data_IF_958938364783
#
_entry.id   IF_958938364783
#
_cell.length_a   1.000
_cell.length_b   1.000
_cell.length_c   1.000
_cell.angle_alpha   90.00
_cell.angle_beta   90.00
_cell.angle_gamma   90.00
#
_symmetry.space_group_name_H-M   'P 1'
#
loop_
_entity.id
_entity.type
_entity.pdbx_description
1 polymer ?
#
# COMPACT_ATOMS: atom_id res chain seq x y z
N UNK A 1 -15.78 14.03 -21.35
CA UNK A 1 -14.07 13.17 -21.61
C UNK A 1 -13.63 13.00 -19.51
N UNK A 2 -14.12 11.93 -19.74
CA UNK A 2 -13.38 11.13 -18.03
C UNK A 2 -11.96 11.00 -18.23
N UNK A 3 -11.78 12.33 -17.64
CA UNK A 3 -9.93 11.71 -17.48
C UNK A 3 -9.51 10.97 -16.51
N UNK A 4 -9.25 9.51 -17.09
CA UNK A 4 -8.10 8.48 -15.77
C UNK A 4 -7.54 9.06 -15.45
N UNK A 5 -8.06 9.41 -14.24
CA UNK A 5 -7.50 10.36 -12.88
C UNK A 5 -6.58 9.02 -11.93
N UNK A 6 -5.07 9.81 -12.45
CA UNK A 6 -3.69 8.86 -11.88
C UNK A 6 -4.05 9.24 -10.47
N UNK A 7 -3.67 7.82 -9.47
CA UNK A 7 -3.94 7.67 -8.32
C UNK A 7 -2.41 7.28 -7.63
N UNK A 8 -1.29 7.67 -8.03
CA UNK A 8 0.02 7.52 -6.94
C UNK A 8 -0.40 8.32 -5.20
N UNK A 9 -0.33 7.55 -4.36
CA UNK A 9 0.30 8.00 -3.43
C UNK A 9 1.03 7.92 -2.92
N UNK A 10 1.24 8.76 -1.58
CA UNK A 10 3.10 8.41 -0.75
C UNK A 10 2.56 8.54 0.69
N UNK A 11 3.07 7.16 1.93
CA UNK A 11 2.86 6.93 2.64
C UNK A 11 3.46 8.06 3.55
N UNK A 12 2.71 8.45 4.50
CA UNK A 12 3.11 9.37 5.65
C UNK A 12 3.70 8.76 7.04
N UNK A 13 5.01 8.36 6.91
CA UNK A 13 5.34 7.42 8.15
C UNK A 13 5.64 8.87 9.53
N UNK A 14 4.74 8.39 10.33
CA UNK A 14 4.67 9.67 11.65
C UNK A 14 5.21 9.29 12.58
N UNK A 15 6.38 8.13 12.22
CA UNK A 15 7.24 8.03 13.50
C UNK A 15 8.67 8.38 13.38
N UNK A 16 9.16 9.38 12.50
CA UNK A 16 9.89 9.92 11.95
C UNK A 16 9.81 10.93 13.74
N UNK A 17 11.59 11.49 14.03
CA UNK A 17 12.25 11.52 15.23
C UNK A 17 11.80 13.43 14.89
N UNK A 18 12.54 14.25 14.46
CA UNK A 18 12.39 15.70 13.81
C UNK A 18 11.75 15.85 12.68
N UNK A 19 10.49 15.45 12.62
CA UNK A 19 9.24 15.75 11.65
C UNK A 19 9.27 16.71 11.32
N UNK A 20 8.78 17.18 10.27
CA UNK A 20 8.83 18.70 10.08
C UNK A 20 6.81 18.89 10.27
N UNK A 21 7.03 20.17 10.61
CA UNK A 21 5.55 20.80 11.00
C UNK A 21 4.64 19.94 9.85
N UNK A 22 3.17 19.45 10.37
CA UNK A 22 2.41 18.22 9.62
C UNK A 22 2.25 19.63 8.55
N UNK A 23 1.56 20.60 8.55
CA UNK A 23 0.99 21.76 7.50
C UNK A 23 2.14 21.75 6.66
N UNK A 24 3.35 21.54 6.78
CA UNK A 24 4.10 21.60 5.85
C UNK A 24 4.16 20.59 5.51
N UNK A 25 4.18 19.50 5.63
CA UNK A 25 4.35 18.21 5.26
C UNK A 25 3.02 18.31 4.03
N UNK A 26 1.66 18.47 4.26
CA UNK A 26 0.53 18.43 3.55
C UNK A 26 0.89 19.56 2.22
N UNK A 27 1.33 20.73 2.88
CA UNK A 27 1.38 21.62 1.89
C UNK A 27 2.52 21.03 0.65
N UNK A 28 3.79 20.61 1.04
CA UNK A 28 4.54 19.55 0.24
C UNK A 28 3.94 18.75 -0.66
N UNK A 29 3.34 17.51 0.34
CA UNK A 29 2.09 16.78 -0.89
C UNK A 29 1.76 17.43 -2.34
N UNK A 30 0.86 18.58 -1.64
CA UNK A 30 0.00 19.26 -2.44
C UNK A 30 0.79 20.39 -3.55
N UNK A 31 1.87 21.02 -3.53
CA UNK A 31 3.12 21.10 -4.31
C UNK A 31 3.59 20.41 -4.97
N UNK A 32 4.09 18.90 -4.72
CA UNK A 32 4.46 17.74 -5.44
C UNK A 32 3.26 17.52 -6.60
N UNK A 33 2.17 17.06 -6.70
CA UNK A 33 0.85 17.14 -7.25
C UNK A 33 0.21 15.69 -6.80
N UNK A 34 0.98 15.01 -5.08
CA UNK A 34 0.33 14.20 -5.02
C UNK A 34 -1.08 14.05 -4.49
N UNK A 35 -1.43 13.41 -5.16
CA UNK A 35 -3.04 13.11 -4.98
C UNK A 35 -3.78 12.38 -3.50
N UNK A 36 -2.71 11.01 -3.18
CA UNK A 36 -3.36 10.47 -2.29
C UNK A 36 -1.99 10.52 -0.95
N UNK A 37 -2.38 10.28 0.41
CA UNK A 37 -1.65 10.03 1.46
C UNK A 37 -2.36 9.01 2.46
N UNK A 38 -1.45 8.13 2.43
CA UNK A 38 -1.71 7.42 3.37
C UNK A 38 -0.84 7.47 4.98
N UNK A 39 -1.57 6.93 6.09
CA UNK A 39 -1.30 7.13 7.68
C UNK A 39 -1.71 5.61 7.84
N UNK A 40 -0.81 4.31 8.71
CA UNK A 40 -0.62 3.43 8.64
C UNK A 40 -1.94 3.21 10.53
N UNK A 41 -1.66 4.69 10.87
CA UNK A 41 -2.71 4.78 12.37
C UNK A 41 -3.20 5.90 12.43
N UNK A 42 -4.35 6.25 12.97
CA UNK A 42 -4.99 7.51 13.20
C UNK A 42 -4.36 8.22 14.02
N UNK A 43 -3.93 9.66 13.61
CA UNK A 43 -3.54 10.94 14.43
C UNK A 43 -4.36 12.08 14.15
N UNK A 44 -4.94 12.65 15.02
CA UNK A 44 -5.61 14.05 15.09
C UNK A 44 -5.72 15.06 14.55
N UNK A 45 -3.90 14.69 14.39
CA UNK A 45 -2.96 16.67 14.36
C UNK A 45 -3.05 16.63 12.69
N UNK A 46 -2.53 15.02 12.01
CA UNK A 46 -2.53 14.87 10.55
C UNK A 46 -4.37 15.05 10.06
N UNK A 47 -5.47 14.21 10.83
CA UNK A 47 -6.62 15.03 10.52
C UNK A 47 -7.06 16.14 10.20
N UNK A 48 -6.58 17.04 11.60
CA UNK A 48 -6.60 18.52 11.61
C UNK A 48 -6.01 18.80 10.69
N UNK A 49 -4.60 18.43 10.03
CA UNK A 49 -3.74 19.24 8.93
C UNK A 49 -4.56 18.99 7.62
N UNK A 50 -5.15 18.04 6.91
CA UNK A 50 -5.85 17.73 6.10
C UNK A 50 -6.97 18.53 5.62
N UNK A 51 -7.35 19.04 6.86
CA UNK A 51 -9.02 19.92 6.22
C UNK A 51 -8.66 20.57 5.19
N UNK A 52 -9.79 20.52 4.38
CA UNK A 52 -9.74 21.54 3.29
C UNK A 52 -8.71 21.38 1.83
N UNK A 53 -7.37 19.84 1.99
CA UNK A 53 -7.05 19.68 1.69
C UNK A 53 -7.46 18.97 0.18
N UNK A 54 -6.89 18.69 -1.17
CA UNK A 54 -7.24 17.89 -1.99
C UNK A 54 -6.79 16.79 -1.97
N UNK A 55 -6.42 15.98 -0.86
CA UNK A 55 -5.71 14.93 -0.71
C UNK A 55 -7.04 13.65 -0.63
N UNK A 56 -6.85 12.48 -0.71
CA UNK A 56 -7.35 11.76 -0.27
C UNK A 56 -6.68 10.63 0.48
N UNK A 57 -7.27 10.08 1.78
CA UNK A 57 -6.54 9.80 2.84
C UNK A 57 -7.26 8.14 2.55
N UNK A 58 -5.65 7.38 2.91
CA UNK A 58 -6.08 5.92 3.49
C UNK A 58 -5.54 6.26 4.86
N UNK A 59 -6.39 5.92 5.90
CA UNK A 59 -6.61 5.76 7.19
C UNK A 59 -6.51 4.43 7.58
N UNK A 60 -5.65 4.01 8.50
CA UNK A 60 -4.93 2.67 8.77
C UNK A 60 -6.06 2.44 10.31
N UNK A 61 -6.19 1.30 10.26
CA UNK A 61 -6.98 1.12 12.02
C UNK A 61 -5.61 0.18 12.52
N UNK A 62 -5.25 0.51 13.80
CA UNK A 62 -3.79 -0.40 14.61
C UNK A 62 -4.22 -1.47 14.94
N UNK A 63 -3.27 -2.05 14.48
CA UNK A 63 -3.48 -3.88 14.55
C UNK A 63 -3.98 -4.08 15.98
N UNK A 64 -3.53 -3.29 17.12
CA UNK A 64 -4.24 -3.84 18.39
C UNK A 64 -5.97 -3.64 18.57
N UNK A 65 -6.51 -2.62 17.93
CA UNK A 65 -7.64 -2.29 18.06
C UNK A 65 -8.64 -3.33 17.87
N UNK A 66 -8.04 -4.29 16.76
CA UNK A 66 -8.94 -5.44 16.14
C UNK A 66 -9.65 -6.20 16.62
N UNK A 67 -8.81 -6.50 17.87
CA UNK A 67 -9.47 -7.26 18.53
C UNK A 67 -11.00 -6.71 19.44
N UNK A 68 -11.25 -4.99 19.75
CA UNK A 68 -12.14 -4.62 20.13
C UNK A 68 -12.91 -4.59 19.14
N UNK A 69 -12.62 -3.99 18.02
CA UNK A 69 -13.27 -3.80 17.02
C UNK A 69 -14.09 -5.07 16.15
N UNK A 70 -13.17 -5.77 16.18
CA UNK A 70 -13.83 -6.86 15.82
C UNK A 70 -15.00 -7.93 16.53
N UNK A 71 -15.25 -7.51 17.60
CA UNK A 71 -16.37 -8.74 19.15
C UNK A 71 -17.29 -7.85 19.32
N UNK A 72 -17.18 -6.24 18.81
CA UNK A 72 -17.94 -5.14 18.64
C UNK A 72 -18.51 -4.26 17.68
N UNK A 73 -19.65 -4.36 17.11
CA UNK A 73 -20.13 -3.65 16.09
C UNK A 73 -19.79 -1.85 16.97
N UNK A 74 -20.51 -1.68 17.94
CA UNK A 74 -20.62 -0.41 18.76
C UNK A 74 -19.06 0.47 19.28
N UNK A 75 -18.13 -0.84 19.06
CA UNK A 75 -16.80 -0.38 18.75
C UNK A 75 -16.16 0.51 17.53
N UNK A 76 -16.65 -0.59 16.52
CA UNK A 76 -16.49 0.06 15.33
C UNK A 76 -17.04 1.48 15.06
N UNK A 77 -18.02 1.39 15.41
CA UNK A 77 -19.31 2.98 15.72
C UNK A 77 -18.09 3.88 16.24
N UNK A 78 -17.87 3.76 17.37
CA UNK A 78 -17.32 4.12 18.33
C UNK A 78 -16.14 5.04 17.39
N UNK A 79 -15.40 4.07 16.73
CA UNK A 79 -13.74 4.36 16.24
C UNK A 79 -14.39 5.35 14.88
N UNK A 80 -15.49 5.01 14.45
CA UNK A 80 -15.75 6.07 13.22
C UNK A 80 -16.72 7.58 13.60
N UNK A 81 -16.93 7.71 14.94
CA UNK A 81 -16.88 8.69 15.65
C UNK A 81 -15.95 9.37 15.90
N UNK A 82 -14.80 8.61 16.42
CA UNK A 82 -13.60 9.44 16.75
C UNK A 82 -13.03 10.08 16.01
N UNK A 83 -12.56 9.31 14.69
CA UNK A 83 -11.64 9.17 13.73
C UNK A 83 -12.20 9.96 12.24
N UNK A 84 -13.58 9.76 12.26
CA UNK A 84 -13.98 10.02 10.63
C UNK A 84 -15.14 11.69 10.82
N UNK A 85 -16.09 11.15 11.50
CA UNK A 85 -16.65 12.08 11.61
C UNK A 85 -16.92 13.18 11.67
N UNK A 86 -16.08 13.95 12.87
CA UNK A 86 -15.59 15.32 13.16
C UNK A 86 -14.31 15.53 12.16
N UNK A 87 -14.35 15.12 11.05
CA UNK A 87 -13.41 15.28 9.74
C UNK A 87 -14.21 15.50 8.05
N UNK A 88 -15.45 14.67 8.32
CA UNK A 88 -16.23 13.97 7.27
C UNK A 88 -16.18 15.18 6.03
N UNK A 89 -16.54 16.34 6.61
CA UNK A 89 -16.98 17.42 5.69
C UNK A 89 -15.83 17.78 5.35
N UNK A 90 -14.44 17.62 5.52
CA UNK A 90 -13.27 18.90 5.43
C UNK A 90 -11.83 17.64 4.97
N UNK A 91 -11.90 16.23 5.23
CA UNK A 91 -10.52 15.46 4.92
C UNK A 91 -11.40 14.46 3.61
N UNK A 92 -11.35 14.48 2.79
CA UNK A 92 -11.28 13.19 1.75
C UNK A 92 -11.02 11.79 2.27
N UNK A 93 -11.78 11.34 2.83
CA UNK A 93 -11.31 9.63 3.03
C UNK A 93 -11.61 8.79 1.82
N UNK A 94 -10.45 8.23 1.16
CA UNK A 94 -10.29 6.83 0.09
C UNK A 94 -10.68 5.74 1.12
N UNK A 95 -10.04 5.08 1.61
CA UNK A 95 -9.98 4.08 2.23
C UNK A 95 -9.77 4.63 3.81
N UNK A 96 -10.22 3.35 4.31
CA UNK A 96 -10.20 2.63 5.64
C UNK A 96 -9.32 1.32 5.72
N UNK A 97 -7.89 1.29 6.11
CA UNK A 97 -7.05 -0.16 6.18
C UNK A 97 -7.54 -0.55 7.73
N UNK A 98 -7.74 -2.09 7.62
CA UNK A 98 -8.20 -2.76 8.61
C UNK A 98 -6.63 -3.51 9.25
N UNK A 99 -5.45 -2.53 10.31
CA UNK A 99 -4.13 -3.39 10.18
C UNK A 99 -3.26 -3.23 9.08
N UNK A 100 -2.15 -3.64 9.26
CA UNK A 100 -1.25 -2.83 8.56
C UNK A 100 -0.25 -4.66 8.81
N UNK A 101 -0.27 -5.39 7.78
CA UNK A 101 0.30 -6.98 7.72
C UNK A 101 0.12 -7.67 9.04
N UNK A 102 -1.18 -7.64 9.64
CA UNK A 102 -1.89 -8.20 10.55
C UNK A 102 -1.78 -9.66 9.92
N UNK A 103 -1.59 -10.32 9.16
CA UNK A 103 -1.49 -11.31 8.27
C UNK A 103 -0.23 -11.87 7.57
N UNK A 104 0.18 -12.85 7.92
CA UNK A 104 -0.15 -13.76 9.17
C UNK A 104 0.40 -13.19 10.22
N UNK A 105 -0.33 -13.17 11.85
CA UNK A 105 0.29 -12.88 13.15
C UNK A 105 -0.79 -12.85 14.17
N UNK A 106 -0.40 -12.57 15.29
CA UNK A 106 -1.59 -12.99 16.18
C UNK A 106 -2.67 -12.11 15.98
N UNK A 107 -3.45 -11.08 15.06
CA UNK A 107 -4.51 -10.44 15.08
C UNK A 107 -5.06 -10.94 13.91
N UNK A 108 -4.33 -11.94 13.21
CA UNK A 108 -5.02 -12.27 11.56
C UNK A 108 -6.42 -12.59 11.71
N UNK A 109 -6.94 -13.25 12.77
CA UNK A 109 -8.19 -13.91 13.09
C UNK A 109 -9.49 -13.06 13.04
N UNK A 110 -8.92 -11.78 13.52
CA UNK A 110 -9.84 -10.18 13.72
C UNK A 110 -9.83 -9.62 12.32
N UNK A 111 -9.09 -9.81 11.34
CA UNK A 111 -9.33 -8.89 10.12
C UNK A 111 -10.12 -8.95 9.45
N UNK A 112 -11.19 -10.10 8.98
CA UNK A 112 -12.46 -9.99 8.46
C UNK A 112 -13.73 -9.63 8.83
N UNK A 113 -13.94 -10.02 10.28
CA UNK A 113 -14.68 -8.94 11.08
C UNK A 113 -14.77 -7.91 11.16
N UNK A 114 -13.34 -7.34 11.71
CA UNK A 114 -12.93 -5.98 11.79
C UNK A 114 -13.70 -4.96 10.53
N UNK A 115 -13.27 -5.81 9.03
CA UNK A 115 -13.89 -5.39 8.19
C UNK A 115 -15.38 -5.01 7.84
N UNK A 116 -15.75 -5.96 7.72
CA UNK A 116 -17.11 -5.91 8.08
C UNK A 116 -18.08 -5.10 9.60
N UNK A 117 -17.23 -5.14 10.12
CA UNK A 117 -17.83 -3.72 11.61
C UNK A 117 -17.99 -2.90 11.15
N UNK A 118 -16.83 -2.11 10.34
CA UNK A 118 -16.09 -1.20 9.50
C UNK A 118 -16.62 -0.61 8.64
N UNK A 119 -17.28 -1.55 7.91
CA UNK A 119 -18.21 -1.71 6.83
C UNK A 119 -19.36 -0.63 6.88
N UNK A 120 -19.80 -1.48 7.78
CA UNK A 120 -21.04 -1.57 8.46
C UNK A 120 -21.28 0.07 9.24
N UNK A 121 -20.64 -0.10 10.35
CA UNK A 121 -20.53 1.50 10.69
C UNK A 121 -20.44 2.43 9.81
N UNK A 122 -19.92 2.79 8.75
CA UNK A 122 -19.30 3.56 7.64
C UNK A 122 -20.43 3.98 6.89
N UNK A 123 -21.66 2.83 6.44
CA UNK A 123 -23.07 2.53 6.19
C UNK A 123 -24.07 3.12 7.14
N UNK A 124 -23.57 3.06 8.23
CA UNK A 124 -24.88 3.20 9.09
C UNK A 124 -24.77 4.97 9.21
N UNK A 125 -23.94 5.64 9.03
CA UNK A 125 -23.64 7.33 9.06
C UNK A 125 -23.56 7.62 7.28
N UNK A 126 -24.33 7.14 6.02
CA UNK A 126 -23.99 7.44 4.92
C UNK A 126 -22.96 7.36 4.40
N UNK A 127 -21.82 6.78 4.43
CA UNK A 127 -20.08 7.13 4.43
C UNK A 127 -19.90 6.12 3.08
N UNK A 128 -21.10 5.61 2.07
CA UNK A 128 -20.73 4.75 1.95
C UNK A 128 -19.67 4.40 0.78
N UNK A 129 -18.88 5.72 0.28
CA UNK A 129 -18.02 5.71 -0.37
C UNK A 129 -16.51 5.73 -0.32
N UNK A 130 -16.63 4.78 1.36
CA UNK A 130 -15.21 5.00 1.98
C UNK A 130 -15.02 3.34 1.90
N UNK A 131 -13.76 2.85 1.13
CA UNK A 131 -13.36 1.34 0.56
C UNK A 131 -12.92 1.13 1.99
N UNK A 132 -13.41 -0.35 2.36
CA UNK A 132 -12.74 -0.64 3.53
C UNK A 132 -12.05 -2.17 3.22
N UNK A 133 -10.55 -1.90 3.35
CA UNK A 133 -9.42 -2.73 3.03
C UNK A 133 -8.76 -3.27 3.98
N UNK A 134 -8.22 -4.24 4.02
CA UNK A 134 -6.95 -4.79 4.95
C UNK A 134 -5.26 -4.54 3.76
N UNK A 135 -4.45 -4.60 5.07
CA UNK A 135 -2.96 -4.73 4.50
C UNK A 135 -2.28 -5.49 4.35
N UNK A 136 -1.70 -6.58 3.54
CA UNK A 136 -0.95 -7.74 3.34
C UNK A 136 0.26 -7.86 2.87
N UNK A 137 1.13 -8.08 3.60
CA UNK A 137 2.56 -8.41 2.97
C UNK A 137 2.96 -9.34 2.15
N UNK A 138 3.79 -9.44 1.08
CA UNK A 138 4.15 -10.70 0.16
C UNK A 138 4.43 -12.18 1.22
N UNK A 139 4.82 -12.54 2.21
CA UNK A 139 4.74 -13.07 3.16
C UNK A 139 3.62 -13.95 3.54
N UNK A 140 2.66 -13.28 3.02
CA UNK A 140 1.12 -14.26 2.94
C UNK A 140 1.03 -15.43 1.80
N UNK A 141 2.35 -14.83 1.03
CA UNK A 141 2.35 -15.90 -0.08
C UNK A 141 3.16 -17.15 -0.21
N UNK A 142 3.17 -18.41 -0.56
CA UNK A 142 4.33 -19.58 -0.18
C UNK A 142 5.09 -19.21 -1.08
N UNK A 143 5.09 -18.97 -2.26
CA UNK A 143 5.96 -18.34 -3.46
C UNK A 143 5.34 -17.65 -4.58
N UNK A 144 6.17 -16.98 -5.39
CA UNK A 144 5.35 -15.46 -6.17
C UNK A 144 5.88 -15.65 -7.62
N UNK A 145 7.28 -16.87 -7.65
CA UNK A 145 7.56 -16.66 -8.79
C UNK A 145 7.87 -18.52 -9.38
N UNK A 146 7.53 -18.87 -10.52
CA UNK A 146 6.17 -17.86 -11.29
C UNK A 146 5.06 -17.59 -10.74
N UNK A 147 4.74 -16.52 -11.25
CA UNK A 147 3.61 -16.08 -10.68
C UNK A 147 1.95 -17.11 -10.54
N UNK A 148 2.13 -17.98 -11.41
CA UNK A 148 0.98 -18.69 -11.88
C UNK A 148 0.92 -19.75 -10.61
N UNK A 149 2.26 -19.78 -9.95
CA UNK A 149 2.05 -20.90 -8.93
C UNK A 149 1.90 -20.71 -7.32
N UNK A 150 1.52 -19.75 -7.35
CA UNK A 150 1.25 -18.72 -6.15
C UNK A 150 -0.02 -18.72 -5.46
N UNK A 151 0.56 -19.14 -4.33
CA UNK A 151 -0.63 -19.13 -3.09
C UNK A 151 -0.58 -19.01 -1.97
N UNK A 152 -1.38 -18.72 -1.02
CA UNK A 152 -1.25 -18.49 0.44
C UNK A 152 -0.62 -19.17 0.89
N UNK A 153 0.33 -19.42 2.11
CA UNK A 153 0.54 -20.12 3.07
C UNK A 153 -0.13 -20.96 3.41
N UNK A 154 -0.17 -21.51 4.12
CA UNK A 154 -0.95 -22.77 5.45
C UNK A 154 -1.54 -21.90 6.35
N UNK A 155 -0.40 -21.06 7.16
CA UNK A 155 -0.94 -20.01 7.88
C UNK A 155 -1.77 -19.29 7.53
N UNK A 156 -1.96 -18.25 6.56
CA UNK A 156 -2.50 -17.19 5.49
C UNK A 156 -3.74 -17.70 5.40
N UNK A 157 -3.84 -18.98 5.12
CA UNK A 157 -4.99 -19.09 3.75
C UNK A 157 -6.34 -19.17 4.81
N UNK A 158 -6.48 -19.70 5.93
CA UNK A 158 -7.58 -19.43 6.67
C UNK A 158 -8.37 -18.13 6.64
N UNK A 159 -7.40 -17.09 6.78
CA UNK A 159 -7.51 -15.79 7.51
C UNK A 159 -7.86 -14.95 5.84
N UNK A 160 -7.27 -15.45 4.82
CA UNK A 160 -7.18 -14.76 3.68
C UNK A 160 -8.86 -15.15 2.80
N UNK A 161 -9.25 -16.74 3.18
CA UNK A 161 -10.65 -17.16 2.38
C UNK A 161 -11.35 -16.26 2.83
N UNK A 162 -11.36 -16.03 4.32
CA UNK A 162 -12.30 -14.85 5.07
C UNK A 162 -12.18 -13.54 4.72
N UNK A 163 -11.21 -12.77 4.46
CA UNK A 163 -10.97 -12.12 3.95
C UNK A 163 -11.34 -11.51 2.94
N UNK A 164 -11.06 -12.17 1.34
CA UNK A 164 -11.63 -12.05 0.30
C UNK A 164 -12.87 -12.82 0.43
N UNK A 165 -13.56 -13.43 1.14
CA UNK A 165 -14.97 -13.52 0.87
C UNK A 165 -15.97 -12.03 1.43
N UNK A 166 -15.03 -11.18 2.71
CA UNK A 166 -15.66 -10.43 3.07
C UNK A 166 -15.72 -8.82 2.18
N UNK A 167 -14.04 -8.93 1.48
CA UNK A 167 -13.83 -7.88 0.36
C UNK A 167 -14.71 -7.78 -0.83
N UNK A 168 -15.23 -9.15 -1.53
CA UNK A 168 -16.07 -9.26 -2.42
C UNK A 168 -17.46 -9.09 -1.92
N UNK A 169 -17.80 -9.47 -1.10
CA UNK A 169 -19.44 -8.50 -0.63
C UNK A 169 -19.12 -7.11 -0.54
N UNK A 170 -18.02 -6.54 -0.51
CA UNK A 170 -18.55 -5.35 -0.10
C UNK A 170 -18.28 -4.12 -1.31
N UNK A 171 -18.14 -5.38 -2.74
CA UNK A 171 -17.06 -4.28 -3.25
C UNK A 171 -15.67 -3.76 -3.09
N UNK A 172 -14.82 -3.87 -2.38
CA UNK A 172 -13.58 -3.24 -2.17
C UNK A 172 -12.49 -4.14 -2.65
N UNK A 173 -11.15 -3.48 -2.82
CA UNK A 173 -9.66 -4.40 -3.52
C UNK A 173 -9.54 -4.86 -1.71
N UNK A 174 -8.12 -5.27 -2.05
CA UNK A 174 -7.35 -6.01 -1.26
C UNK A 174 -5.94 -5.31 -1.31
N UNK A 175 -5.81 -4.34 -0.29
CA UNK A 175 -4.18 -3.96 -0.90
C UNK A 175 -2.91 -4.89 -0.10
N UNK A 176 -2.00 -4.53 -0.80
CA UNK A 176 -0.83 -5.09 -0.87
C UNK A 176 0.72 -4.88 -1.02
N UNK A 177 1.52 -5.13 0.23
CA UNK A 177 2.57 -4.64 0.39
C UNK A 177 3.89 -5.05 -0.87
N UNK A 178 4.10 -4.62 -2.00
CA UNK A 178 4.91 -4.94 -2.80
C UNK A 178 6.66 -4.43 -2.71
N UNK A 179 7.72 -5.25 -2.35
CA UNK A 179 8.78 -4.33 -2.23
C UNK A 179 9.88 -5.69 -3.45
N UNK A 180 9.95 -4.94 -4.33
CA UNK A 180 10.81 -5.30 -5.17
C UNK A 180 12.12 -5.87 -5.19
N UNK A 181 12.66 -4.65 -3.59
CA UNK A 181 13.98 -4.41 -3.61
C UNK A 181 14.41 -5.45 -2.37
N UNK A 182 13.32 -6.33 -2.04
CA UNK A 182 13.85 -6.97 -0.71
C UNK A 182 13.67 -8.64 -1.53
N UNK A 183 12.96 -8.76 -2.41
CA UNK A 183 13.11 -10.21 -3.33
C UNK A 183 14.68 -10.10 -3.65
N UNK A 184 15.16 -8.73 -4.89
CA UNK A 184 16.45 -8.71 -4.92
C UNK A 184 17.17 -9.14 -4.13
N UNK A 185 17.26 -8.35 -3.06
CA UNK A 185 18.33 -8.53 -1.90
C UNK A 185 18.34 -9.70 -1.38
N UNK A 186 17.33 -10.77 -1.06
CA UNK A 186 17.37 -11.79 -0.80
C UNK A 186 17.81 -12.97 -1.88
N UNK A 187 17.60 -13.02 -2.96
CA UNK A 187 17.81 -13.91 -4.31
C UNK A 187 18.35 -12.91 -5.67
N UNK A 188 19.68 -12.47 -5.54
CA UNK A 188 20.29 -11.76 -6.14
C UNK A 188 20.97 -12.15 -7.40
N UNK A 189 20.90 -13.91 -7.09
CA UNK A 189 21.00 -14.65 -8.55
C UNK A 189 20.17 -14.81 -9.20
N UNK A 190 18.66 -14.85 -8.95
CA UNK A 190 17.56 -15.16 -9.31
C UNK A 190 16.75 -14.18 -10.17
N UNK A 191 16.94 -13.16 -9.62
CA UNK A 191 16.45 -11.81 -10.37
C UNK A 191 17.52 -10.74 -10.05
N UNK A 192 17.56 -10.46 -11.95
CA UNK A 192 19.08 -9.07 -11.95
C UNK A 192 18.02 -8.24 -11.26
N UNK A 193 19.51 -6.65 -11.02
CA UNK A 193 18.86 -5.77 -10.75
C UNK A 193 18.00 -4.81 -11.75
N UNK A 194 18.04 -4.98 -12.95
CA UNK A 194 17.16 -4.42 -14.25
C UNK A 194 15.90 -4.99 -14.20
N UNK A 195 15.45 -6.32 -13.53
CA UNK A 195 14.47 -7.21 -13.57
C UNK A 195 13.73 -6.35 -12.37
N UNK A 196 14.19 -6.06 -11.56
CA UNK A 196 13.42 -5.99 -10.20
C UNK A 196 13.30 -4.02 -10.48
N UNK A 197 13.88 -3.30 -11.06
CA UNK A 197 13.64 -1.68 -11.48
C UNK A 197 12.92 -1.68 -13.18
N UNK A 198 11.94 -2.35 -13.51
CA UNK A 198 11.89 -1.79 -14.52
C UNK A 198 12.35 -2.07 -15.85
N UNK A 199 13.88 -2.34 -16.35
CA UNK A 199 14.34 -2.22 -17.16
C UNK A 199 15.25 -3.60 -18.11
N UNK A 200 14.33 -4.97 -17.56
CA UNK A 200 14.95 -5.80 -18.32
C UNK A 200 14.31 -6.37 -19.63
N UNK A 201 15.31 -6.33 -20.50
CA UNK A 201 15.14 -6.99 -21.98
C UNK A 201 14.57 -8.12 -22.24
N UNK A 202 14.75 -9.18 -21.35
CA UNK A 202 14.49 -10.80 -21.42
C UNK A 202 12.84 -11.00 -20.27
N UNK A 203 11.78 -11.13 -20.70
CA UNK A 203 11.40 -11.77 -19.43
C UNK A 203 11.33 -13.03 -18.74
N UNK A 204 10.41 -12.68 -18.12
CA UNK A 204 10.31 -14.33 -17.12
C UNK A 204 8.95 -14.47 -17.93
N UNK A 205 9.02 -16.00 -18.77
CA UNK A 205 7.89 -16.56 -19.24
C UNK A 205 7.33 -16.96 -18.36
N UNK A 206 5.81 -17.27 -18.20
CA UNK A 206 4.94 -17.60 -16.87
C UNK A 206 3.75 -18.50 -17.93
N UNK A 207 3.77 -19.53 -18.48
CA UNK A 207 2.58 -20.24 -19.63
C UNK A 207 2.95 -18.79 -20.74
N UNK A 208 1.68 -18.26 -20.85
CA UNK A 208 1.14 -17.38 -21.85
C UNK A 208 1.48 -15.53 -21.35
N UNK A 209 1.80 -15.36 -20.28
CA UNK A 209 2.16 -14.07 -19.58
C UNK A 209 4.08 -13.78 -19.46
N UNK A 210 4.29 -12.81 -19.93
CA UNK A 210 5.70 -12.47 -19.88
C UNK A 210 5.58 -11.16 -19.27
N UNK A 211 6.55 -11.40 -18.46
CA UNK A 211 6.64 -9.96 -16.92
C UNK A 211 8.07 -9.85 -17.25
N UNK A 212 8.11 -8.50 -17.45
CA UNK A 212 9.64 -7.56 -17.44
C UNK A 212 10.37 -7.09 -16.22
N UNK A 213 9.27 -6.87 -14.97
CA UNK A 213 9.46 -6.38 -13.76
C UNK A 213 9.51 -7.29 -12.84
N UNK A 214 10.10 -6.96 -11.93
CA UNK A 214 9.94 -8.13 -10.32
C UNK A 214 8.24 -7.41 -9.93
N UNK A 215 7.91 -6.70 -10.27
CA UNK A 215 6.45 -5.44 -9.27
C UNK A 215 5.37 -6.68 -10.13
N UNK A 216 5.05 -6.28 -11.42
CA UNK A 216 4.15 -7.28 -11.70
C UNK A 216 4.21 -8.67 -11.12
N UNK A 217 5.40 -9.36 -11.37
CA UNK A 217 5.65 -10.84 -10.73
C UNK A 217 5.03 -11.01 -9.72
N UNK A 218 5.32 -10.17 -8.51
CA UNK A 218 4.77 -10.05 -7.14
C UNK A 218 3.53 -9.33 -7.48
N UNK A 219 2.98 -8.74 -8.17
CA UNK A 219 0.99 -8.78 -7.69
C UNK A 219 -0.02 -9.89 -8.57
N UNK A 220 1.13 -9.87 -9.35
CA UNK A 220 0.25 -11.25 -10.53
C UNK A 220 0.17 -12.37 -9.65
N UNK A 221 1.26 -12.84 -8.56
CA UNK A 221 1.18 -13.39 -7.51
C UNK A 221 -0.09 -13.31 -6.73
N UNK A 222 -0.14 -12.41 -6.07
CA UNK A 222 -1.63 -11.92 -5.18
C UNK A 222 -2.82 -12.41 -6.69
N UNK A 223 -2.67 -12.19 -7.42
CA UNK A 223 -4.27 -12.36 -7.92
C UNK A 223 -4.16 -13.90 -8.39
N UNK A 224 -2.87 -14.40 -8.96
CA UNK A 224 -3.20 -16.25 -9.02
C UNK A 224 -3.27 -16.77 -7.34
N UNK A 225 -2.94 -16.19 -6.44
CA UNK A 225 -3.15 -16.85 -5.44
C UNK A 225 -4.53 -16.53 -5.02
N UNK A 226 -5.11 -15.27 -4.83
CA UNK A 226 -6.87 -15.08 -5.19
C UNK A 226 -7.72 -15.70 -6.41
N UNK A 227 -7.24 -16.17 -7.41
CA UNK A 227 -8.04 -17.21 -8.24
C UNK A 227 -8.05 -18.44 -7.66
N UNK A 228 -7.04 -18.84 -6.80
CA UNK A 228 -7.27 -20.49 -6.44
C UNK A 228 -8.05 -20.33 -5.28
N UNK A 229 -8.35 -19.34 -4.59
CA UNK A 229 -9.70 -19.70 -3.30
C UNK A 229 -10.73 -18.83 -3.99
N UNK A 230 -11.19 -18.55 -5.25
CA UNK A 230 -12.18 -18.22 -5.76
C UNK A 230 -12.59 -16.77 -5.34
N UNK A 231 -11.59 -15.77 -5.41
CA UNK A 231 -11.11 -14.68 -4.77
C UNK A 231 -10.84 -13.75 -6.66
N UNK A 232 -10.67 -14.31 -7.40
CA UNK A 232 -10.26 -13.79 -8.90
C UNK A 232 -11.02 -12.56 -9.11
N UNK A 233 -12.21 -11.96 -8.32
CA UNK A 233 -12.95 -10.88 -8.55
C UNK A 233 -12.56 -9.67 -7.60
N UNK A 234 -11.65 -9.59 -6.88
CA UNK A 234 -10.84 -8.86 -5.97
C UNK A 234 -10.30 -7.82 -6.43
N UNK A 235 -10.07 -6.97 -6.55
CA UNK A 235 -9.05 -5.69 -7.32
C UNK A 235 -8.06 -5.85 -6.07
N UNK A 236 -6.93 -5.60 -6.67
CA UNK A 236 -6.07 -5.04 -5.61
C UNK A 236 -5.22 -3.46 -6.12
N UNK A 237 -5.05 -3.05 -5.09
CA UNK A 237 -4.06 -2.03 -4.64
C UNK A 237 -2.82 -2.17 -3.73
N UNK A 238 -1.92 -1.26 -4.24
CA UNK A 238 -0.73 -1.19 -3.61
C UNK A 238 0.00 -0.41 -2.59
N UNK A 239 -0.48 -0.87 -1.20
CA UNK A 239 -0.38 0.01 -0.08
C UNK A 239 1.23 0.46 0.35
N UNK A 240 2.22 -0.33 0.01
CA UNK A 240 3.62 0.27 0.00
C UNK A 240 4.46 -0.66 -1.22
N UNK A 241 5.16 0.42 -1.58
CA UNK A 241 6.33 -0.11 -2.93
C UNK A 241 7.54 0.84 -2.66
N UNK A 242 8.72 0.83 -2.60
CA UNK A 242 9.57 1.53 -3.23
C UNK A 242 10.96 0.95 -2.87
N UNK A 243 12.16 2.08 -2.96
CA UNK A 243 13.53 1.92 -3.11
C UNK A 243 13.96 2.18 -1.64
N UNK A 244 15.01 2.18 -1.25
CA UNK A 244 16.43 2.59 -0.28
C UNK A 244 17.42 3.31 -1.20
N UNK A 245 17.43 4.58 -0.40
CA UNK A 245 18.76 5.46 -1.10
C UNK A 245 19.81 5.12 0.00
N UNK A 246 19.97 4.18 0.98
CA UNK A 246 20.88 3.96 1.87
C UNK A 246 20.58 2.55 2.22
N UNK A 247 21.38 1.66 2.14
CA UNK A 247 21.40 -0.05 2.21
C UNK A 247 22.78 -0.92 2.96
N UNK A 248 22.28 -2.00 3.59
CA UNK A 248 23.67 -2.66 3.81
C UNK A 248 24.44 -3.61 2.26
N UNK A 249 25.47 -2.50 2.27
CA UNK A 249 26.75 -3.08 1.31
C UNK A 249 26.27 -3.58 -0.41
N UNK A 250 25.62 -3.31 -1.27
CA UNK A 250 25.76 -3.67 -2.28
C UNK A 250 24.82 -3.00 -3.80
N UNK A 251 23.62 -2.44 -3.16
CA UNK A 251 22.67 -2.24 -4.63
C UNK A 251 22.04 -0.20 -3.66
N UNK A 252 22.52 0.10 -2.94
CA UNK A 252 21.42 1.46 -2.51
C UNK A 252 21.88 2.37 -2.88
N UNK A 253 22.08 3.16 -3.61
CA UNK A 253 22.51 4.43 -4.08
C UNK A 253 21.18 5.44 -4.43
N UNK A 254 21.14 6.64 -4.33
CA UNK A 254 20.10 7.76 -4.56
C UNK A 254 19.74 7.67 -5.73
N UNK A 255 20.67 6.98 -6.67
CA UNK A 255 20.30 6.77 -8.38
C UNK A 255 19.89 4.89 -8.58
N UNK A 256 19.80 4.44 -7.65
CA UNK A 256 18.93 2.94 -7.70
C UNK A 256 17.69 3.52 -7.39
N UNK A 257 17.26 4.06 -6.03
CA UNK A 257 16.29 4.32 -5.64
C UNK A 257 15.01 5.80 -6.76
N UNK A 258 15.90 6.35 -7.21
CA UNK A 258 15.37 7.31 -8.34
C UNK A 258 15.09 6.24 -9.06
N UNK A 259 15.57 5.44 -10.12
CA UNK A 259 15.41 4.63 -11.03
C UNK A 259 13.79 3.85 -10.66
N UNK A 260 14.37 3.21 -10.08
CA UNK A 260 13.11 2.51 -9.27
C UNK A 260 11.96 3.38 -9.08
N UNK A 261 11.62 4.17 -8.65
CA UNK A 261 10.31 4.83 -8.33
C UNK A 261 10.07 5.91 -9.36
N UNK A 262 10.96 5.66 -10.29
CA UNK A 262 10.54 6.54 -11.80
C UNK A 262 9.76 5.77 -12.47
N UNK A 263 10.76 4.27 -12.90
CA UNK A 263 9.84 3.67 -13.47
C UNK A 263 9.05 2.84 -12.91
N UNK A 264 8.30 2.77 -11.44
CA UNK A 264 7.04 2.09 -11.20
C UNK A 264 6.27 3.70 -11.57
N UNK A 265 6.38 4.93 -11.20
CA UNK A 265 5.64 6.05 -11.59
C UNK A 265 4.92 6.05 -12.92
N UNK A 266 6.52 5.50 -13.80
CA UNK A 266 5.53 5.60 -15.48
C UNK A 266 4.97 4.10 -15.95
N UNK A 267 5.14 3.29 -14.82
CA UNK A 267 4.40 1.73 -15.25
C UNK A 267 2.86 2.02 -14.65
N UNK A 268 2.92 2.18 -13.54
CA UNK A 268 1.25 2.16 -13.12
C UNK A 268 0.53 3.19 -13.25
N UNK A 269 1.25 4.55 -14.10
CA UNK A 269 0.26 4.98 -14.56
C UNK A 269 -0.50 4.77 -15.82
N UNK A 270 0.54 3.80 -16.70
CA UNK A 270 -0.16 3.91 -18.29
C UNK A 270 0.13 1.86 -18.20
N UNK A 271 0.01 1.29 -17.40
CA UNK A 271 -0.25 0.06 -17.13
C UNK A 271 -0.65 -0.86 -16.20
N UNK A 272 -1.81 -2.03 -16.77
CA UNK A 272 -1.68 -2.69 -15.67
C UNK A 272 -0.87 -3.87 -15.40
N UNK A 273 -1.22 -5.07 -15.51
CA UNK A 273 0.17 -6.10 -14.90
C UNK A 273 -0.59 -6.90 -16.22
N UNK A 274 0.74 -7.55 -16.32
CA UNK A 274 0.12 -9.41 -18.01
C UNK A 274 -1.26 -9.95 -17.20
N UNK A 275 -1.61 -10.37 -15.68
CA UNK A 275 -2.43 -10.88 -15.90
C UNK A 275 -3.69 -10.21 -15.81
N UNK A 276 -3.72 -8.71 -15.61
CA UNK A 276 -4.36 -7.41 -15.31
C UNK A 276 -4.42 -6.44 -16.07
N UNK A 277 -4.34 -6.58 -17.33
CA UNK A 277 -3.66 -5.07 -18.33
C UNK A 277 -4.58 -4.32 -18.17
N UNK A 278 -6.00 -4.16 -18.12
CA UNK A 278 -6.64 -2.97 -18.37
C UNK A 278 -6.87 -2.96 -17.06
N UNK A 279 -6.29 -3.04 -15.82
CA UNK A 279 -6.70 -2.59 -14.59
C UNK A 279 -5.38 -1.74 -14.25
N UNK A 280 -5.24 -0.55 -13.89
CA UNK A 280 -4.63 0.88 -13.21
C UNK A 280 -4.79 0.44 -11.40
N UNK A 281 -3.50 0.13 -10.89
CA UNK A 281 -3.00 -0.04 -9.56
C UNK A 281 -3.08 1.03 -8.59
N UNK A 282 -3.95 1.77 -7.88
CA UNK A 282 -3.56 2.86 -7.14
C UNK A 282 -2.69 2.15 -6.04
N UNK A 283 -1.49 3.15 -6.36
CA UNK A 283 0.06 2.83 -5.79
C UNK A 283 0.21 3.64 -4.51
N UNK A 284 0.84 3.61 -3.81
CA UNK A 284 1.16 4.00 -2.71
C UNK A 284 3.03 3.88 -2.56
N UNK A 285 3.71 4.70 -2.91
CA UNK A 285 5.35 5.12 -2.64
C UNK A 285 5.21 4.90 -1.04
N UNK A 286 6.45 4.21 -0.94
CA UNK A 286 7.14 4.00 0.55
C UNK A 286 8.67 4.74 0.38
N UNK A 287 8.94 5.60 1.03
CA UNK A 287 7.74 6.67 1.87
C UNK A 287 8.35 8.07 2.00
N UNK A 288 7.56 9.14 2.50
CA UNK A 288 7.58 10.82 2.35
C UNK A 288 8.90 11.01 3.08
N UNK A 289 9.24 10.71 3.90
CA UNK A 289 11.00 10.87 4.85
C UNK A 289 11.34 9.43 5.36
N UNK A 290 12.31 9.51 5.12
CA UNK A 290 12.75 8.62 6.49
C UNK A 290 12.54 8.50 7.70
N UNK A 291 12.04 7.18 7.88
CA UNK A 291 11.97 6.84 9.45
C UNK A 291 12.64 7.00 10.56
N UNK A 292 12.50 7.14 11.82
CA UNK A 292 14.21 6.74 12.27
C UNK A 292 14.13 5.30 13.09
N UNK A 293 15.15 4.83 12.49
CA UNK A 293 15.37 3.24 12.75
C UNK A 293 16.80 3.25 13.36
N UNK A 294 16.86 2.32 14.18
CA UNK A 294 17.99 1.44 14.71
C UNK A 294 19.39 1.51 13.61
N UNK A 295 20.70 1.93 13.91
CA UNK A 295 21.67 2.32 13.08
C UNK A 295 21.73 0.89 12.16
N UNK A 296 21.92 1.19 11.19
CA UNK A 296 21.73 0.46 9.86
C UNK A 296 20.62 -0.34 9.04
N UNK A 297 19.73 0.12 9.30
CA UNK A 297 17.78 0.00 8.46
C UNK A 297 17.92 0.92 7.26
N UNK A 298 17.32 0.45 6.34
CA UNK A 298 17.43 0.91 4.83
C UNK A 298 16.47 2.34 4.89
N UNK A 299 16.91 3.51 4.07
CA UNK A 299 16.52 4.91 4.16
C UNK A 299 15.38 4.60 3.27
N UNK A 300 13.99 5.11 2.81
CA UNK A 300 12.69 5.12 1.98
C UNK A 300 12.90 6.20 1.48
N UNK A 301 12.98 7.51 1.99
CA UNK A 301 12.22 8.78 1.91
C UNK A 301 11.98 9.47 0.90
N UNK A 302 11.72 9.56 -0.06
CA UNK A 302 11.44 10.61 -1.58
C UNK A 302 12.29 11.93 -0.81
N UNK A 303 11.88 12.46 0.60
CA UNK A 303 12.36 13.68 0.45
C UNK A 303 13.35 13.41 2.76
N UNK A 304 14.27 14.56 2.45
CA UNK A 304 14.78 14.57 3.48
C UNK A 304 13.89 15.51 4.58
N UNK A 305 14.48 14.96 6.26
CA UNK A 305 13.51 15.63 7.17
C UNK A 305 13.52 17.98 7.04
N UNK A 306 14.34 18.13 6.12
CA UNK A 306 14.29 19.04 5.96
C UNK A 306 13.44 19.41 4.87
N UNK A 307 12.64 18.97 4.04
CA UNK A 307 12.03 18.66 3.10
C UNK A 307 12.45 18.91 1.77
N UNK A 308 14.03 18.70 1.97
CA UNK A 308 14.38 19.06 0.55
C UNK A 308 14.41 17.28 -0.13
N UNK A 309 14.30 17.10 -1.59
CA UNK A 309 14.23 15.88 -2.36
C UNK A 309 15.30 15.40 -1.85
N UNK A 310 15.36 14.07 -1.78
CA UNK A 310 16.24 13.02 -1.56
C UNK A 310 16.63 12.82 -3.36
N UNK A 311 15.90 12.86 -4.12
CA UNK A 311 15.92 12.85 -5.76
C UNK A 311 14.83 13.13 -6.04
N UNK A 312 15.01 14.24 -7.27
CA UNK A 312 13.51 14.58 -8.02
C UNK A 312 12.95 13.20 -8.43
N UNK A 313 11.73 13.31 -8.51
CA UNK A 313 10.54 12.15 -8.45
C UNK A 313 9.72 12.78 -9.26
N UNK A 314 9.11 13.94 -8.54
CA UNK A 314 7.78 15.12 -9.05
C UNK A 314 8.20 15.82 -10.01
N UNK A 315 7.29 16.48 -10.56
CA UNK A 315 7.88 17.14 -11.51
C UNK A 315 7.34 18.74 -11.51
N UNK A 316 6.65 19.15 -10.40
CA UNK A 316 6.73 20.25 -9.65
C UNK A 316 7.53 20.33 -7.93
N UNK A 317 8.21 19.56 -7.66
CA UNK A 317 9.10 19.46 -6.59
C UNK A 317 9.85 18.29 -6.91
#
# INVERSE_FOLDING_TARGET
>A
MLTCTYHIGVNYGINGGKSPPIEDVIKLYQKCGIEFIRIQEPDHQVLKALRGSSLQLSLGVRNQDLITISLSQSAASQWVQNYILPYMTQVSFGWITIGNEAIPGPYAKYVASTINNMHNALNSVGLVSIRVTTVVPLKVLQTFNPPSTAEFTQQSLPFMVDVVASLLRIGSPLMVNVYPYFAYMSEPKQFSFEFATFNAKQPLVDGKFKYFNLFDTMVDGFYAALEKINGGNVALSVSETGWPTCGKKNCTSTEDARIYNANLYHHVVSNGTPRRPDILLDTFLFEMFDEKKPRGKQNFGLFHQNMVPAYRLFNTC
#
